data_IF_809434426239
#
_entry.id   IF_809434426239
#
_cell.length_a   1.000
_cell.length_b   1.000
_cell.length_c   1.000
_cell.angle_alpha   90.00
_cell.angle_beta   90.00
_cell.angle_gamma   90.00
#
_symmetry.space_group_name_H-M   'P 1'
#
loop_
_entity.id
_entity.type
_entity.pdbx_description
1 polymer ?
#
# COMPACT_ATOMS: atom_id res chain seq x y z
N UNK A 1 -28.97 -3.61 6.13
CA UNK A 1 -29.36 -2.28 7.01
C UNK A 1 -27.73 -1.10 6.44
N UNK A 2 -27.96 -0.10 5.53
CA UNK A 2 -27.58 0.27 5.00
C UNK A 2 -25.81 0.58 5.84
N UNK A 3 -24.85 0.02 5.32
CA UNK A 3 -23.42 0.82 6.29
C UNK A 3 -23.01 2.20 6.05
N UNK A 4 -23.55 2.75 5.45
CA UNK A 4 -23.87 4.34 5.83
C UNK A 4 -24.27 4.99 6.92
N UNK A 5 -25.57 4.43 7.41
CA UNK A 5 -26.16 4.76 8.95
C UNK A 5 -25.24 4.70 9.82
N UNK A 6 -24.43 3.56 9.44
CA UNK A 6 -23.54 3.33 10.83
C UNK A 6 -21.87 3.27 10.37
N UNK A 7 -20.81 4.54 9.59
CA UNK A 7 -20.12 4.37 8.81
C UNK A 7 -18.69 4.33 10.00
N UNK A 8 -17.92 3.43 9.23
CA UNK A 8 -17.10 3.08 10.02
C UNK A 8 -15.45 2.97 8.36
N UNK A 9 -14.24 3.88 9.25
CA UNK A 9 -13.16 4.28 8.00
C UNK A 9 -12.27 2.92 8.87
N UNK A 10 -12.30 2.75 7.71
CA UNK A 10 -10.95 1.48 7.13
C UNK A 10 -9.75 1.68 7.19
N UNK A 11 -9.27 0.83 6.20
CA UNK A 11 -7.79 0.88 5.93
C UNK A 11 -7.38 2.13 5.16
N UNK A 12 -6.69 3.27 5.84
CA UNK A 12 -6.80 4.49 4.62
C UNK A 12 -5.36 4.89 5.64
N UNK A 13 -4.64 5.67 4.15
CA UNK A 13 -3.09 6.18 4.49
C UNK A 13 -3.99 7.84 4.97
N UNK A 14 -3.54 8.31 6.13
CA UNK A 14 -3.79 9.99 6.80
C UNK A 14 -2.47 10.74 6.43
N UNK A 15 -2.49 11.96 5.73
CA UNK A 15 -1.76 12.76 5.87
C UNK A 15 -2.21 13.83 6.54
N UNK A 16 -0.91 14.57 7.03
CA UNK A 16 -1.23 16.19 7.37
C UNK A 16 -0.71 17.28 6.28
N UNK A 17 -1.70 17.93 6.00
CA UNK A 17 -1.20 19.59 4.49
C UNK A 17 -1.88 20.79 5.35
N UNK A 18 -1.39 20.84 4.64
CA UNK A 18 -1.98 22.65 4.33
C UNK A 18 -2.73 23.03 3.26
N UNK A 19 -4.04 23.11 3.20
CA UNK A 19 -5.22 23.12 2.08
C UNK A 19 -5.73 24.88 1.81
N UNK A 20 -5.50 25.73 1.00
CA UNK A 20 -5.96 26.79 0.95
C UNK A 20 -5.91 28.10 2.34
N UNK A 21 -4.35 27.42 2.61
CA UNK A 21 -4.11 28.46 3.87
C UNK A 21 -4.28 27.68 5.63
N UNK A 22 -4.81 26.67 5.72
CA UNK A 22 -5.69 25.74 6.67
C UNK A 22 -4.99 24.63 6.68
N UNK A 23 -4.88 24.05 8.22
CA UNK A 23 -4.63 22.82 8.08
C UNK A 23 -5.48 21.98 7.93
N UNK A 24 -5.31 20.76 7.25
CA UNK A 24 -5.94 19.89 6.76
C UNK A 24 -5.45 18.57 6.61
N UNK A 25 -6.27 17.48 6.32
CA UNK A 25 -5.83 15.63 6.09
C UNK A 25 -6.24 15.85 4.85
N UNK A 26 -5.33 14.79 4.84
CA UNK A 26 -5.80 13.91 3.29
C UNK A 26 -5.81 12.73 3.69
N UNK A 27 -7.07 12.23 3.10
CA UNK A 27 -7.51 10.53 3.66
C UNK A 27 -7.71 10.09 2.29
N UNK A 28 -6.70 8.67 2.05
CA UNK A 28 -6.98 7.99 0.81
C UNK A 28 -6.74 6.48 1.11
N UNK A 29 -7.67 6.07 0.55
CA UNK A 29 -7.79 4.30 0.19
C UNK A 29 -6.36 3.77 0.36
N UNK A 30 -5.96 2.84 1.11
CA UNK A 30 -4.62 2.46 1.58
C UNK A 30 -4.49 1.25 0.40
N UNK A 31 -5.60 0.72 -0.11
CA UNK A 31 -5.27 -0.23 -1.45
C UNK A 31 -4.88 0.40 -2.31
N UNK A 32 -5.35 1.56 -2.77
CA UNK A 32 -5.40 2.24 -4.64
C UNK A 32 -6.50 1.43 -5.02
N UNK A 33 -7.34 1.11 -4.66
CA UNK A 33 -8.44 0.41 -5.20
C UNK A 33 -9.00 1.96 -5.86
N UNK A 34 -8.71 3.02 -5.75
CA UNK A 34 -9.15 4.58 -6.48
C UNK A 34 -8.19 5.75 -6.27
N UNK A 35 -8.02 6.68 -7.55
CA UNK A 35 -7.13 7.94 -7.06
C UNK A 35 -8.13 8.84 -6.39
N UNK A 36 -9.39 8.61 -5.77
CA UNK A 36 -10.22 9.58 -5.10
C UNK A 36 -8.98 9.82 -3.56
N UNK A 37 -9.03 11.35 -3.17
CA UNK A 37 -8.14 11.55 -2.24
C UNK A 37 -9.72 12.49 -1.53
N UNK A 38 -10.08 12.33 -0.17
CA UNK A 38 -10.79 12.80 0.67
C UNK A 38 -9.85 14.03 1.04
N UNK A 39 -9.83 15.71 0.98
CA UNK A 39 -9.18 16.46 1.94
C UNK A 39 -9.93 17.51 2.91
N UNK A 40 -9.73 16.77 4.16
CA UNK A 40 -10.71 17.16 5.36
C UNK A 40 -10.37 18.44 6.09
N UNK A 41 -10.46 19.52 6.36
CA UNK A 41 -9.98 20.63 7.54
C UNK A 41 -10.07 19.79 8.50
N UNK A 42 -8.92 19.94 9.39
CA UNK A 42 -8.58 19.36 10.39
C UNK A 42 -9.62 19.44 11.53
N UNK A 43 -10.50 20.67 11.84
CA UNK A 43 -11.64 20.82 12.59
C UNK A 43 -12.48 19.99 12.53
N UNK A 44 -12.75 18.87 10.99
CA UNK A 44 -13.70 18.12 11.08
C UNK A 44 -13.28 16.42 11.47
N UNK A 45 -12.00 16.78 12.09
CA UNK A 45 -11.10 15.34 12.57
C UNK A 45 -12.37 14.60 13.65
N UNK A 46 -13.00 15.38 14.16
CA UNK A 46 -13.85 14.09 15.20
C UNK A 46 -15.29 13.71 13.94
N UNK A 47 -15.35 14.00 13.32
CA UNK A 47 -16.44 13.06 12.65
C UNK A 47 -15.97 11.92 11.82
N UNK A 48 -14.52 11.76 11.76
CA UNK A 48 -13.46 10.91 11.02
C UNK A 48 -13.47 9.82 12.42
N UNK A 49 -13.05 10.14 13.73
CA UNK A 49 -12.89 9.41 15.06
C UNK A 49 -14.25 8.90 15.32
N UNK A 50 -15.56 9.43 15.01
CA UNK A 50 -16.77 9.38 15.64
C UNK A 50 -17.45 7.89 14.40
N UNK A 51 -16.74 8.00 13.26
CA UNK A 51 -16.86 7.10 11.65
C UNK A 51 -15.87 5.41 12.36
N UNK A 52 -16.59 4.94 13.65
CA UNK A 52 -16.04 3.71 14.01
C UNK A 52 -16.61 2.58 13.91
N UNK A 53 -18.34 2.69 13.31
CA UNK A 53 -18.70 1.44 12.83
C UNK A 53 -19.81 1.35 14.24
N UNK A 54 -19.54 1.71 15.48
CA UNK A 54 -20.86 1.70 16.55
C UNK A 54 -22.05 3.31 16.11
N UNK A 55 -21.24 4.26 16.11
CA UNK A 55 -22.36 5.51 15.70
C UNK A 55 -22.97 5.41 14.73
N UNK A 56 -24.73 5.95 14.80
CA UNK A 56 -25.28 6.54 13.87
C UNK A 56 -25.40 7.78 13.24
N UNK A 57 -25.61 7.82 12.49
CA UNK A 57 -26.01 9.60 11.71
C UNK A 57 -26.01 10.43 13.07
N UNK A 58 -27.25 10.24 13.30
CA UNK A 58 -27.86 11.21 14.42
C UNK A 58 -27.06 11.10 15.66
N UNK A 59 -26.51 9.94 16.11
CA UNK A 59 -25.63 10.21 17.30
C UNK A 59 -24.03 10.66 17.11
N UNK A 60 -23.72 10.23 16.11
CA UNK A 60 -22.90 11.24 15.14
C UNK A 60 -22.60 12.61 15.39
N UNK A 61 -24.31 13.60 14.84
CA UNK A 61 -24.45 14.47 14.43
C UNK A 61 -24.70 15.17 16.52
N UNK A 62 -25.05 14.12 16.97
CA UNK A 62 -25.08 14.92 18.47
C UNK A 62 -23.94 14.82 18.95
N UNK A 63 -22.97 14.07 19.04
CA UNK A 63 -21.62 13.89 19.12
C UNK A 63 -20.45 15.09 18.68
N UNK A 64 -20.92 15.32 17.44
CA UNK A 64 -20.63 16.90 17.08
C UNK A 64 -20.59 17.69 18.03
N UNK A 65 -21.97 18.23 17.97
CA UNK A 65 -22.78 19.40 18.33
C UNK A 65 -22.27 19.63 20.19
N UNK A 66 -22.44 18.42 20.37
CA UNK A 66 -22.71 18.48 22.27
C UNK A 66 -20.81 18.60 23.22
N UNK A 67 -20.02 17.50 22.03
CA UNK A 67 -18.80 17.04 23.29
C UNK A 67 -18.06 18.14 21.96
N UNK A 68 -18.05 18.16 20.68
CA UNK A 68 -16.75 19.10 20.38
C UNK A 68 -17.18 20.69 19.73
N UNK A 69 -18.25 20.85 20.07
CA UNK A 69 -19.17 22.47 19.70
C UNK A 69 -18.85 21.96 18.35
N UNK A 70 -19.40 21.26 17.10
CA UNK A 70 -19.22 21.67 15.66
C UNK A 70 -20.75 21.28 15.73
N UNK A 71 -21.59 22.11 15.37
CA UNK A 71 -23.20 22.18 14.93
C UNK A 71 -22.85 22.05 13.54
N UNK A 72 -23.28 20.86 12.99
CA UNK A 72 -23.04 20.92 11.62
C UNK A 72 -24.87 20.18 11.08
N UNK A 73 -25.38 20.45 9.96
CA UNK A 73 -26.60 20.03 9.17
C UNK A 73 -26.20 18.63 8.81
N UNK A 74 -27.73 18.33 9.05
CA UNK A 74 -27.20 16.47 9.04
C UNK A 74 -27.55 16.29 7.56
N UNK A 75 -27.64 16.65 6.64
CA UNK A 75 -27.13 16.42 5.10
C UNK A 75 -26.07 17.19 4.71
N UNK A 76 -25.48 17.57 5.82
CA UNK A 76 -23.81 17.74 5.69
C UNK A 76 -22.82 16.61 5.64
N UNK A 77 -23.65 15.97 6.84
CA UNK A 77 -22.33 14.43 7.20
C UNK A 77 -23.33 13.79 6.59
N UNK A 78 -24.34 13.37 5.98
CA UNK A 78 -24.70 12.64 5.27
C UNK A 78 -23.98 12.46 3.77
N UNK A 79 -23.89 13.72 3.12
CA UNK A 79 -23.15 14.16 2.33
C UNK A 79 -21.41 13.58 2.26
N UNK A 80 -20.63 14.06 3.31
CA UNK A 80 -19.45 13.90 3.42
C UNK A 80 -19.38 12.28 3.73
N UNK A 81 -19.94 11.63 4.48
CA UNK A 81 -20.44 9.97 4.88
C UNK A 81 -20.38 9.21 3.11
N UNK A 82 -21.25 9.75 2.24
CA UNK A 82 -21.45 9.09 0.82
C UNK A 82 -19.90 9.82 0.29
N UNK A 83 -19.66 10.82 0.63
CA UNK A 83 -18.12 11.32 -0.17
C UNK A 83 -16.96 10.29 0.50
N UNK A 84 -17.17 9.78 1.69
CA UNK A 84 -15.99 9.02 1.68
C UNK A 84 -16.34 7.59 1.75
N UNK A 85 -17.38 6.89 1.63
CA UNK A 85 -17.87 5.64 0.81
C UNK A 85 -17.21 5.63 -0.74
N UNK A 86 -17.58 6.52 -1.47
CA UNK A 86 -17.01 6.57 -2.65
C UNK A 86 -15.47 6.52 -2.95
N UNK A 87 -14.91 7.01 -1.79
CA UNK A 87 -13.93 7.44 -2.10
C UNK A 87 -13.36 6.32 -1.39
N UNK A 88 -13.87 5.03 -1.59
CA UNK A 88 -13.59 3.64 -1.10
C UNK A 88 -13.04 3.85 0.63
N UNK A 89 -13.24 4.72 1.80
CA UNK A 89 -12.33 4.88 2.95
C UNK A 89 -12.68 4.26 4.12
N UNK A 90 -14.42 3.87 3.82
CA UNK A 90 -15.12 3.18 4.97
C UNK A 90 -15.11 1.53 4.51
N UNK A 91 -15.21 1.23 5.67
CA UNK A 91 -15.74 -0.39 5.52
C UNK A 91 -16.90 0.04 5.18
N UNK A 92 -17.40 -1.43 3.77
CA UNK A 92 -19.16 -1.36 3.52
C UNK A 92 -19.10 -2.27 2.14
N UNK A 93 -20.32 -2.58 1.80
CA UNK A 93 -20.40 -3.45 0.45
C UNK A 93 -19.82 -2.75 -0.48
N UNK A 94 -19.71 -1.17 -0.83
CA UNK A 94 -19.00 -0.69 -1.94
C UNK A 94 -17.35 -0.98 -2.26
N UNK A 95 -16.40 -0.84 -0.83
CA UNK A 95 -15.16 -0.81 -0.64
C UNK A 95 -15.23 -2.86 -0.90
N UNK A 96 -15.98 -3.50 -0.16
CA UNK A 96 -15.69 -4.79 -0.48
C UNK A 96 -15.75 -5.48 -2.17
N UNK A 97 -16.66 -4.47 -2.51
CA UNK A 97 -17.17 -4.89 -4.24
C UNK A 97 -15.82 -4.27 -4.93
N UNK A 98 -15.14 -3.16 -4.63
CA UNK A 98 -14.01 -2.76 -5.42
C UNK A 98 -12.96 -3.51 -5.32
N UNK A 99 -12.36 -4.23 -3.95
CA UNK A 99 -11.70 -4.91 -3.47
C UNK A 99 -11.87 -6.28 -4.15
N UNK A 100 -12.98 -7.38 -4.47
CA UNK A 100 -13.09 -8.19 -5.53
C UNK A 100 -13.53 -8.02 -6.59
N UNK A 101 -13.71 -6.93 -7.12
CA UNK A 101 -13.14 -6.38 -8.32
C UNK A 101 -12.15 -6.59 -9.19
N UNK A 102 -11.04 -5.64 -8.32
CA UNK A 102 -9.55 -5.86 -8.21
C UNK A 102 -8.54 -7.24 -8.22
N UNK A 103 -8.95 -7.58 -6.89
CA UNK A 103 -8.40 -9.27 -6.52
C UNK A 103 -8.77 -9.98 -8.30
N UNK A 104 -10.02 -10.08 -8.34
CA UNK A 104 -10.40 -10.77 -9.92
C UNK A 104 -9.99 -10.34 -10.69
N UNK A 105 -9.57 -8.89 -11.48
CA UNK A 105 -8.97 -8.42 -12.33
C UNK A 105 -7.37 -8.73 -12.20
N UNK A 106 -7.21 -8.61 -11.03
CA UNK A 106 -5.46 -9.01 -10.67
C UNK A 106 -5.20 -10.50 -11.56
N UNK A 107 -6.04 -11.79 -11.06
CA UNK A 107 -5.83 -12.97 -10.83
C UNK A 107 -6.46 -13.05 -12.81
N UNK A 108 -7.30 -12.76 -12.90
CA UNK A 108 -7.55 -12.40 -14.47
C UNK A 108 -6.23 -12.53 -15.19
N UNK A 109 -5.42 -11.57 -15.08
CA UNK A 109 -4.42 -11.07 -15.79
C UNK A 109 -3.18 -11.94 -16.21
N UNK A 110 -2.67 -12.28 -17.26
CA UNK A 110 -1.44 -12.67 -17.67
C UNK A 110 -0.66 -12.86 -17.42
N UNK A 111 -0.01 -11.92 -16.18
CA UNK A 111 0.91 -11.76 -15.19
C UNK A 111 0.61 -10.57 -14.76
N UNK A 112 1.57 -10.74 -13.68
CA UNK A 112 1.60 -9.16 -12.52
C UNK A 112 2.63 -8.08 -13.06
N UNK A 113 1.87 -7.03 -13.40
CA UNK A 113 2.78 -6.12 -13.70
C UNK A 113 4.04 -5.63 -12.25
N UNK A 114 4.95 -4.83 -13.39
CA UNK A 114 6.27 -5.01 -11.97
C UNK A 114 6.07 -3.21 -11.76
N UNK A 115 5.02 -3.37 -10.53
CA UNK A 115 4.37 -2.32 -10.17
C UNK A 115 5.39 -1.10 -9.52
N UNK A 116 6.47 -0.99 -9.41
CA UNK A 116 7.47 -0.31 -8.89
C UNK A 116 8.76 0.26 -10.09
N UNK A 117 8.06 0.01 -11.25
CA UNK A 117 9.13 0.10 -12.55
C UNK A 117 8.94 1.67 -13.22
N UNK A 118 9.54 2.33 -12.87
CA UNK A 118 9.14 3.68 -13.15
C UNK A 118 9.33 4.63 -11.81
N UNK A 119 9.15 4.44 -10.82
CA UNK A 119 9.06 4.64 -9.32
C UNK A 119 10.14 4.60 -8.30
N UNK A 120 10.42 3.22 -7.82
CA UNK A 120 11.98 2.93 -6.89
C UNK A 120 12.89 1.99 -8.30
N UNK A 121 12.67 2.15 -9.21
CA UNK A 121 13.81 1.36 -10.18
C UNK A 121 13.55 2.02 -11.94
N UNK A 122 14.25 2.47 -12.63
CA UNK A 122 14.02 2.62 -13.82
C UNK A 122 13.49 1.32 -14.72
N UNK A 123 12.18 1.81 -15.74
CA UNK A 123 11.29 0.52 -15.93
C UNK A 123 12.17 0.00 -17.42
N UNK A 124 13.10 1.27 -17.68
CA UNK A 124 13.45 0.95 -19.25
C UNK A 124 14.38 -0.25 -18.55
N UNK A 125 14.63 -1.51 -19.48
CA UNK A 125 15.46 -2.87 -19.10
C UNK A 125 16.92 -2.32 -18.47
N UNK A 126 17.44 -1.87 -19.88
CA UNK A 126 18.86 -1.88 -20.40
C UNK A 126 19.88 -0.54 -19.56
N UNK A 127 18.34 0.12 -18.88
CA UNK A 127 19.11 1.12 -18.17
C UNK A 127 18.67 0.54 -16.42
N UNK A 128 18.23 -0.48 -16.05
CA UNK A 128 18.03 -1.02 -14.99
C UNK A 128 19.13 -1.63 -14.73
N UNK A 129 19.34 -2.69 -16.18
CA UNK A 129 20.97 -3.60 -15.85
C UNK A 129 22.11 -2.70 -15.83
N UNK A 130 22.30 -1.46 -16.15
CA UNK A 130 23.52 -0.52 -16.46
C UNK A 130 23.45 -0.47 -14.49
N UNK A 131 22.30 0.23 -14.08
CA UNK A 131 22.30 0.64 -12.80
C UNK A 131 22.65 -0.73 -11.59
N UNK A 132 22.17 -1.81 -12.05
CA UNK A 132 22.18 -2.72 -11.06
C UNK A 132 24.10 -3.08 -11.56
N UNK A 133 24.62 -2.78 -12.72
CA UNK A 133 25.90 -3.51 -12.98
C UNK A 133 26.76 -2.16 -11.88
N UNK A 134 26.49 -0.93 -11.88
CA UNK A 134 27.15 -0.04 -11.75
C UNK A 134 27.62 0.04 -9.96
N UNK A 135 26.28 -1.14 -9.37
CA UNK A 135 26.41 -1.45 -7.82
C UNK A 135 27.35 -2.49 -7.95
N UNK A 136 27.16 -3.50 -8.51
CA UNK A 136 28.10 -4.40 -8.57
C UNK A 136 29.91 -4.52 -8.88
N UNK A 137 30.32 -3.43 -9.50
CA UNK A 137 31.35 -2.91 -9.85
C UNK A 137 31.96 -1.60 -8.80
N UNK A 138 31.00 -1.81 -7.74
CA UNK A 138 31.34 -0.85 -6.78
C UNK A 138 31.64 -1.96 -5.46
N UNK A 139 31.07 -3.04 -5.30
CA UNK A 139 31.90 -4.14 -4.93
C UNK A 139 33.28 -4.85 -4.37
N UNK A 140 34.21 -4.59 -3.77
CA UNK A 140 35.22 -5.17 -3.75
C UNK A 140 34.99 -6.82 -3.72
N UNK A 141 35.86 -7.84 -3.39
CA UNK A 141 35.77 -9.21 -3.34
C UNK A 141 35.15 -9.60 -1.89
N UNK A 142 33.82 -9.78 -2.20
CA UNK A 142 33.01 -10.60 -1.43
C UNK A 142 33.08 -12.01 -0.93
N UNK A 143 33.57 -12.41 0.23
CA UNK A 143 33.55 -14.06 -0.02
C UNK A 143 32.57 -14.55 -0.11
N UNK A 144 32.40 -15.45 -1.24
CA UNK A 144 30.93 -16.27 -1.73
C UNK A 144 31.18 -17.37 -0.42
N UNK A 145 29.39 -17.38 -0.13
CA UNK A 145 28.85 -18.03 0.83
C UNK A 145 29.19 -19.71 -0.09
N UNK A 146 29.04 -20.55 1.09
CA UNK A 146 28.79 -21.95 0.23
C UNK A 146 27.92 -22.21 -0.69
N UNK A 147 27.93 -23.08 -2.11
CA UNK A 147 26.99 -23.15 -2.83
C UNK A 147 25.66 -24.23 -2.36
N UNK A 148 26.09 -24.75 -1.47
CA UNK A 148 25.08 -25.75 -0.40
C UNK A 148 23.76 -24.89 0.49
N UNK A 149 24.38 -23.55 0.45
CA UNK A 149 23.28 -22.49 0.86
C UNK A 149 22.12 -22.05 0.35
N UNK A 150 21.23 -22.28 1.43
CA UNK A 150 19.94 -22.49 0.55
C UNK A 150 18.76 -21.48 0.89
N UNK A 151 19.45 -20.31 1.52
CA UNK A 151 18.60 -18.59 1.73
C UNK A 151 19.63 -18.23 1.41
N UNK A 152 19.05 -16.90 1.51
CA UNK A 152 20.29 -15.34 1.66
C UNK A 152 18.95 -14.69 1.95
N UNK A 153 19.53 -13.74 2.94
CA UNK A 153 18.21 -12.43 3.41
C UNK A 153 19.00 -11.16 2.41
N UNK A 154 18.07 -10.70 1.78
CA UNK A 154 18.46 -8.93 0.85
C UNK A 154 17.25 -7.98 1.32
N UNK A 155 17.96 -6.85 1.59
CA UNK A 155 17.00 -5.70 1.89
C UNK A 155 15.84 -5.52 0.73
N UNK A 156 14.57 -4.84 0.79
CA UNK A 156 14.24 -4.67 -0.19
C UNK A 156 13.54 -3.27 -0.21
N UNK A 157 14.20 -2.43 -0.13
CA UNK A 157 14.22 -0.68 0.05
C UNK A 157 14.62 -0.33 -1.11
N UNK A 158 14.47 1.28 -1.78
CA UNK A 158 14.97 1.47 -2.89
C UNK A 158 16.00 1.59 -3.28
N UNK A 159 16.93 1.18 -4.69
CA UNK A 159 18.14 0.68 -4.32
C UNK A 159 18.81 2.08 -4.25
N UNK A 160 18.33 3.36 -4.71
CA UNK A 160 19.30 4.17 -4.43
C UNK A 160 19.72 4.43 -2.98
N UNK A 161 19.13 3.93 -1.57
CA UNK A 161 19.28 3.57 -0.44
C UNK A 161 20.28 2.42 -0.49
N UNK A 162 19.84 1.68 -0.81
CA UNK A 162 20.71 -0.12 -0.64
C UNK A 162 21.31 -0.64 -1.74
N UNK A 163 21.67 -0.22 -2.87
CA UNK A 163 21.75 -0.40 -3.90
C UNK A 163 23.64 -1.49 -3.80
N UNK A 164 24.54 -0.91 -3.25
CA UNK A 164 25.51 -1.62 -2.43
C UNK A 164 25.22 -2.75 -1.41
N UNK A 165 24.48 -2.81 -0.64
CA UNK A 165 24.16 -3.97 -0.16
C UNK A 165 23.44 -4.91 -0.99
N UNK A 166 22.94 -4.52 -1.45
CA UNK A 166 22.37 -5.64 -2.47
C UNK A 166 22.93 -6.14 -3.31
N UNK A 167 24.06 -5.47 -3.61
CA UNK A 167 25.21 -6.04 -4.94
C UNK A 167 26.24 -7.06 -4.18
N UNK A 168 26.35 -6.52 -2.52
CA UNK A 168 27.49 -7.51 -2.03
C UNK A 168 26.63 -9.12 -1.60
N UNK A 169 25.30 -8.66 -1.08
CA UNK A 169 24.30 -10.19 -1.03
C UNK A 169 24.58 -10.62 -2.24
N UNK A 170 23.99 -10.41 -3.52
CA UNK A 170 23.84 -10.65 -4.73
C UNK A 170 25.34 -11.41 -5.25
N UNK A 171 26.30 -10.96 -5.24
CA UNK A 171 27.43 -11.01 -5.53
C UNK A 171 28.03 -12.29 -4.65
N UNK A 172 27.68 -12.27 -3.24
CA UNK A 172 28.40 -13.68 -2.85
C UNK A 172 27.87 -14.29 -2.43
N UNK A 173 26.32 -14.48 -3.14
CA UNK A 173 25.10 -15.72 -3.64
C UNK A 173 25.59 -15.97 -4.63
N UNK A 174 25.96 -15.81 -5.65
CA UNK A 174 25.61 -15.49 -7.44
C UNK A 174 25.68 -17.20 -7.53
N UNK A 175 26.68 -17.91 -7.19
CA UNK A 175 27.08 -19.62 -7.20
C UNK A 175 25.97 -20.08 -7.14
N UNK A 176 25.43 -20.24 -5.54
CA UNK A 176 23.99 -20.67 -5.20
C UNK A 176 23.31 -20.53 -5.28
N UNK A 177 22.46 -18.99 -5.95
CA UNK A 177 21.50 -19.00 -6.96
C UNK A 177 21.45 -19.51 -8.81
N UNK A 178 22.72 -18.95 -9.56
CA UNK A 178 22.62 -19.96 -10.62
C UNK A 178 22.56 -21.57 -10.56
N UNK A 179 22.75 -22.45 -9.67
CA UNK A 179 22.42 -23.51 -9.51
C UNK A 179 21.41 -24.01 -8.76
N UNK A 180 19.92 -22.94 -8.23
CA UNK A 180 19.01 -23.20 -7.67
C UNK A 180 17.71 -22.76 -9.00
N UNK A 181 17.12 -24.29 -8.92
CA UNK A 181 16.04 -24.97 -9.75
C UNK A 181 14.69 -23.96 -9.19
N UNK A 182 14.60 -23.86 -8.11
CA UNK A 182 13.31 -23.13 -7.40
C UNK A 182 13.83 -21.94 -6.93
N UNK A 183 13.16 -20.95 -6.83
CA UNK A 183 13.32 -19.53 -5.74
C UNK A 183 11.93 -19.50 -5.16
N UNK A 184 11.99 -19.37 -3.84
CA UNK A 184 11.23 -19.04 -3.39
C UNK A 184 11.64 -17.61 -2.41
N UNK A 185 10.61 -16.72 -2.95
CA UNK A 185 10.85 -15.14 -2.43
C UNK A 185 9.77 -15.05 -1.07
N UNK A 186 10.13 -14.92 0.03
CA UNK A 186 9.75 -14.54 1.43
C UNK A 186 9.67 -13.17 1.02
N UNK A 187 8.79 -12.22 1.36
CA UNK A 187 8.86 -10.89 1.90
C UNK A 187 7.65 -9.91 2.60
N UNK A 188 7.76 -9.29 3.36
CA UNK A 188 6.70 -8.68 4.32
C UNK A 188 6.01 -8.13 3.83
N UNK A 189 4.38 -8.35 3.76
CA UNK A 189 3.12 -7.37 3.43
C UNK A 189 3.27 -6.75 3.79
N UNK A 190 3.35 -5.12 3.93
CA UNK A 190 3.26 -3.81 4.43
C UNK A 190 1.81 -3.38 4.51
N UNK A 191 0.99 -4.55 3.62
CA UNK A 191 -0.49 -3.90 4.02
C UNK A 191 -1.40 -5.07 4.26
N UNK A 192 -0.69 -6.04 4.97
CA UNK A 192 -1.25 -7.41 5.60
C UNK A 192 -2.62 -6.75 6.49
N UNK A 193 -3.67 -7.05 6.73
CA UNK A 193 -4.51 -7.22 7.56
C UNK A 193 -4.63 -8.20 8.87
N UNK A 194 -4.24 -9.44 8.44
CA UNK A 194 -3.87 -10.23 9.84
C UNK A 194 -2.54 -10.70 10.35
N UNK A 195 -2.30 -10.68 11.33
CA UNK A 195 -1.08 -11.64 12.09
C UNK A 195 -0.92 -12.50 11.63
N UNK A 196 0.22 -13.08 11.12
CA UNK A 196 0.49 -14.41 11.10
C UNK A 196 -0.34 -15.14 10.01
N UNK A 197 -0.41 -14.25 8.79
CA UNK A 197 -1.23 -14.83 7.49
C UNK A 197 -0.06 -14.41 6.15
N UNK A 198 0.07 -15.49 5.68
CA UNK A 198 0.37 -15.66 4.40
C UNK A 198 0.07 -15.38 2.87
N UNK A 199 0.40 -14.11 2.28
CA UNK A 199 -0.40 -13.93 0.72
C UNK A 199 -0.12 -14.55 -0.04
N UNK A 200 -0.68 -15.87 -0.51
CA UNK A 200 0.68 -16.10 -1.99
C UNK A 200 -0.18 -15.82 -3.15
N UNK A 201 1.02 -15.18 -4.42
CA UNK A 201 0.93 -14.76 -5.15
C UNK A 201 -0.17 -15.13 -6.10
N UNK A 202 0.05 -15.99 -6.28
CA UNK A 202 -0.80 -17.30 -7.20
C UNK A 202 -1.47 -16.55 -8.93
N UNK A 203 -0.15 -15.69 -9.33
CA UNK A 203 0.10 -15.05 -10.74
C UNK A 203 1.67 -15.55 -11.11
N UNK A 204 2.13 -15.32 -12.37
CA UNK A 204 2.92 -15.50 -13.01
C UNK A 204 3.83 -13.83 -13.19
N UNK A 205 4.68 -13.64 -12.18
CA UNK A 205 5.64 -12.35 -12.44
C UNK A 205 6.50 -12.31 -13.82
N UNK A 206 6.42 -11.55 -15.01
CA UNK A 206 7.48 -11.21 -15.74
C UNK A 206 9.14 -10.62 -15.45
N UNK A 207 9.81 -11.21 -15.72
CA UNK A 207 11.20 -10.92 -15.41
C UNK A 207 11.11 -9.21 -16.17
N UNK A 208 11.71 -7.98 -16.14
CA UNK A 208 12.21 -6.73 -16.82
C UNK A 208 12.87 -6.83 -17.95
N UNK A 209 13.48 -8.19 -18.16
CA UNK A 209 14.21 -8.63 -19.32
C UNK A 209 13.52 -9.54 -20.61
N UNK A 210 12.70 -9.86 -20.12
CA UNK A 210 11.96 -11.04 -20.79
C UNK A 210 10.97 -10.02 -21.84
#
# INVERSE_FOLDING_TARGET
MNHLNRPKIGNVNIQRTVYQGEPAFVIQDRFKLTEAAIVLPQVLGPLVLLCDGTNTLPEIKAALEIRYGLPLPEETIENMVAQFDQALILEGVTFEQARQQAVNQYRAAPFRPPALAGASYPADAATLRRMLQGYLDQVDKVPAVSPTSRAIISPHIDYQRGGLTYAQVWASAAEAIQQAELVIILATDHNGTQPGSLNLTCQTMPLPWA
#
